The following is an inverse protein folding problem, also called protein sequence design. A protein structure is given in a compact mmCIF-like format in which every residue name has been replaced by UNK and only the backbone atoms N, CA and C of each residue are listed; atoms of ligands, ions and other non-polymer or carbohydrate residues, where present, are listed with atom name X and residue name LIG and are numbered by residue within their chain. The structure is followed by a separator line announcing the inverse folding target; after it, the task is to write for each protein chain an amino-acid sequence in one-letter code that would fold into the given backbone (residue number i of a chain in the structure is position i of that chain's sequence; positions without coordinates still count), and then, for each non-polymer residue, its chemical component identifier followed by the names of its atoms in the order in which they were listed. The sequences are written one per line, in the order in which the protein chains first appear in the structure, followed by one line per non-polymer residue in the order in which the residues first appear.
data_IF_178584608894
#
_entry.id   IF_178584608894
#
_cell.length_a   1.000
_cell.length_b   1.000
_cell.length_c   1.000
_cell.angle_alpha   90.00
_cell.angle_beta   90.00
_cell.angle_gamma   90.00
#
_symmetry.space_group_name_H-M   'P 1'
#
loop_
_entity.id
_entity.type
_entity.pdbx_description
1 polymer ?
#
# COMPACT_ATOMS: atom_id res chain seq x y z
N UNK A 1 -14.40 -8.06 -33.80
CA UNK A 1 -15.60 -7.58 -34.16
C UNK A 1 -16.18 -9.24 -34.24
N UNK A 2 -17.06 -9.66 -35.31
CA UNK A 2 -17.62 -10.81 -35.57
C UNK A 2 -17.21 -11.50 -36.78
N UNK A 3 -16.80 -12.85 -36.75
CA UNK A 3 -15.70 -13.30 -38.17
C UNK A 3 -16.42 -13.03 -39.57
N UNK A 4 -17.53 -12.43 -39.44
CA UNK A 4 -17.98 -11.88 -40.83
C UNK A 4 -17.38 -10.90 -41.84
N UNK A 5 -16.89 -9.76 -40.78
CA UNK A 5 -16.30 -8.56 -41.26
C UNK A 5 -14.69 -9.17 -41.94
N UNK A 6 -13.91 -10.33 -41.65
CA UNK A 6 -12.82 -10.66 -42.11
C UNK A 6 -13.17 -11.87 -43.34
N UNK A 7 -14.50 -12.37 -43.14
CA UNK A 7 -14.57 -13.02 -44.38
C UNK A 7 -15.25 -11.73 -45.43
N UNK A 8 -15.75 -11.04 -45.47
CA UNK A 8 -15.89 -9.47 -46.52
C UNK A 8 -14.53 -9.05 -46.79
N UNK A 9 -13.99 -8.48 -46.00
CA UNK A 9 -12.54 -8.48 -46.63
C UNK A 9 -11.67 -9.65 -47.26
N UNK A 10 -11.58 -10.56 -47.32
CA UNK A 10 -10.96 -11.58 -47.46
C UNK A 10 -11.99 -11.72 -49.16
N UNK A 11 -13.44 -11.77 -49.17
CA UNK A 11 -14.23 -12.14 -50.46
C UNK A 11 -13.70 -10.70 -51.15
N UNK A 12 -13.86 -9.28 -51.04
CA UNK A 12 -13.52 -8.32 -51.57
C UNK A 12 -12.52 -8.17 -51.98
N UNK A 13 -11.06 -8.27 -51.64
CA UNK A 13 -10.03 -8.80 -52.00
C UNK A 13 -9.61 -9.86 -52.85
N UNK A 14 -10.13 -11.09 -53.06
CA UNK A 14 -10.86 -12.20 -54.05
C UNK A 14 -11.26 -11.53 -55.19
N UNK A 15 -12.14 -11.04 -55.52
CA UNK A 15 -13.15 -10.40 -56.12
C UNK A 15 -12.21 -9.07 -56.97
N UNK A 16 -11.27 -8.75 -56.32
CA UNK A 16 -10.37 -7.72 -56.55
C UNK A 16 -9.64 -8.27 -57.30
N UNK A 17 -8.83 -9.31 -56.64
CA UNK A 17 -7.96 -10.13 -57.76
C UNK A 17 -8.26 -10.93 -58.58
N UNK A 18 -9.40 -11.43 -58.59
CA UNK A 18 -10.17 -12.22 -59.94
C UNK A 18 -10.78 -11.17 -61.00
N UNK A 19 -11.02 -9.86 -60.74
CA UNK A 19 -11.44 -8.75 -61.41
C UNK A 19 -10.16 -8.21 -61.96
N UNK A 20 -9.06 -8.27 -61.52
CA UNK A 20 -7.93 -7.58 -62.16
C UNK A 20 -7.10 -9.05 -63.01
N UNK A 21 -7.51 -10.39 -62.60
CA UNK A 21 -7.12 -11.02 -63.42
C UNK A 21 -7.81 -10.95 -65.00
N UNK A 22 -9.25 -10.79 -64.01
CA UNK A 22 -9.99 -11.14 -66.02
C UNK A 22 -10.19 -9.49 -66.95
N UNK A 23 -8.96 -8.91 -66.26
CA UNK A 23 -9.11 -7.29 -67.36
C UNK A 23 -7.41 -7.46 -67.73
N UNK A 24 -6.90 -8.58 -66.97
CA UNK A 24 -5.11 -8.57 -67.96
C UNK A 24 -5.58 -9.83 -69.04
N UNK A 25 -6.36 -9.97 -69.47
CA UNK A 25 -6.91 -11.30 -69.97
C UNK A 25 -7.35 -10.77 -71.52
N UNK A 26 -7.82 -9.27 -71.73
CA UNK A 26 -8.15 -8.61 -73.08
C UNK A 26 -6.89 -8.06 -72.96
N UNK A 27 -5.95 -8.40 -74.39
CA UNK A 27 -5.14 -8.19 -75.25
C UNK A 27 -4.13 -7.06 -74.74
N UNK A 28 -3.20 -6.51 -75.62
CA UNK A 28 -2.13 -5.55 -75.35
C UNK A 28 -2.40 -4.42 -75.89
N UNK A 29 -3.03 -2.97 -76.11
CA UNK A 29 -3.36 -2.05 -76.55
C UNK A 29 -1.80 -0.93 -75.57
N UNK A 30 -1.09 -0.68 -76.50
CA UNK A 30 -0.29 0.44 -76.33
C UNK A 30 -0.41 1.81 -75.37
N UNK A 31 -0.19 2.21 -74.00
CA UNK A 31 -0.82 2.49 -72.38
C UNK A 31 -0.44 2.06 -71.50
N UNK A 32 0.33 1.01 -71.35
CA UNK A 32 0.01 0.22 -70.44
C UNK A 32 1.12 0.62 -69.38
N UNK A 33 2.31 0.88 -69.17
CA UNK A 33 3.51 1.33 -68.19
C UNK A 33 2.95 2.34 -67.30
N UNK A 34 2.47 3.43 -67.24
CA UNK A 34 2.14 4.64 -66.26
C UNK A 34 0.93 3.82 -65.33
N UNK A 35 -0.18 3.02 -65.94
CA UNK A 35 -1.28 2.74 -64.92
C UNK A 35 -1.16 1.37 -64.68
N UNK A 36 0.16 0.24 -65.32
CA UNK A 36 0.71 -0.58 -63.87
C UNK A 36 1.22 -0.25 -63.00
N UNK A 37 2.28 0.73 -63.05
CA UNK A 37 3.18 1.33 -62.66
C UNK A 37 2.30 1.95 -60.77
N UNK A 38 1.21 3.05 -61.19
CA UNK A 38 0.27 3.76 -60.52
C UNK A 38 -0.48 2.42 -59.73
N UNK A 39 -0.67 1.13 -60.45
CA UNK A 39 -1.76 -0.05 -59.97
C UNK A 39 -0.29 -0.54 -58.69
N UNK A 40 0.37 -0.72 -58.90
CA UNK A 40 1.24 -1.85 -58.30
C UNK A 40 1.49 -1.04 -57.24
N UNK A 41 2.17 0.48 -57.45
CA UNK A 41 1.82 1.54 -55.70
C UNK A 41 1.06 1.25 -54.95
N UNK A 42 -0.18 1.24 -55.95
CA UNK A 42 -1.55 1.11 -55.02
C UNK A 42 -1.62 -0.10 -54.01
N UNK A 43 -1.24 -0.84 -54.78
CA UNK A 43 -1.25 -2.12 -54.11
C UNK A 43 -0.01 -2.36 -53.44
N UNK A 44 0.89 -1.84 -53.38
CA UNK A 44 2.27 -2.15 -52.32
C UNK A 44 1.75 -1.23 -51.49
N UNK A 45 1.16 -0.06 -51.02
CA UNK A 45 0.42 0.56 -50.10
C UNK A 45 -0.71 0.05 -49.51
N UNK A 46 -1.45 -0.50 -50.06
CA UNK A 46 -2.80 -1.15 -49.29
C UNK A 46 -2.12 -2.48 -48.79
N UNK A 47 -0.99 -2.91 -49.18
CA UNK A 47 -0.44 -4.20 -48.58
C UNK A 47 0.14 -3.86 -47.19
N UNK A 48 1.04 -2.49 -47.86
CA UNK A 48 1.68 -2.01 -46.24
C UNK A 48 0.24 -1.63 -45.29
N UNK A 49 -0.78 -0.84 -45.81
CA UNK A 49 -1.86 -0.65 -44.71
C UNK A 49 -2.16 -2.07 -43.82
N UNK A 50 -2.41 -3.16 -44.49
CA UNK A 50 -3.27 -3.86 -44.17
C UNK A 50 -1.65 -4.40 -43.38
N UNK A 51 -1.23 -4.96 -43.76
CA UNK A 51 0.30 -5.54 -43.11
C UNK A 51 0.43 -4.18 -41.37
N UNK A 52 -0.20 -3.34 -41.49
CA UNK A 52 -0.11 -2.20 -40.56
C UNK A 52 -1.28 -2.45 -39.55
N UNK A 53 -2.42 -2.45 -39.70
CA UNK A 53 -3.47 -2.96 -39.22
C UNK A 53 -3.33 -4.13 -38.76
N UNK A 54 -2.93 -5.20 -39.13
CA UNK A 54 -2.61 -6.28 -39.01
C UNK A 54 -1.68 -6.31 -37.09
N UNK A 55 -0.94 -5.36 -37.86
CA UNK A 55 0.15 -4.88 -36.40
C UNK A 55 -0.35 -4.60 -35.17
N UNK A 56 -0.90 -3.58 -35.73
CA UNK A 56 -1.82 -2.82 -34.64
C UNK A 56 -3.13 -3.75 -33.87
N UNK A 57 -3.97 -4.55 -34.34
CA UNK A 57 -4.64 -5.74 -33.81
C UNK A 57 -3.89 -6.53 -33.12
N UNK A 58 -3.02 -7.04 -33.53
CA UNK A 58 -1.82 -7.97 -32.57
C UNK A 58 -1.72 -7.13 -31.35
N UNK A 59 -1.22 -6.03 -31.24
CA UNK A 59 -0.79 -5.41 -30.13
C UNK A 59 -2.23 -5.39 -29.03
N UNK A 60 -2.98 -4.96 -29.50
CA UNK A 60 -4.53 -4.52 -28.82
C UNK A 60 -5.09 -5.67 -28.19
N UNK A 61 -5.03 -6.68 -29.20
CA UNK A 61 -5.00 -8.32 -28.97
C UNK A 61 -4.37 -8.82 -27.76
N UNK A 62 -2.97 -8.91 -27.45
CA UNK A 62 -2.74 -9.41 -26.74
C UNK A 62 -2.48 -8.42 -25.35
N UNK A 63 -2.78 -7.11 -25.22
CA UNK A 63 -3.36 -6.35 -24.44
C UNK A 63 -4.45 -6.54 -23.54
N UNK A 64 -5.80 -7.21 -24.32
CA UNK A 64 -6.80 -7.20 -24.39
C UNK A 64 -6.54 -8.76 -23.09
N UNK A 65 -5.90 -9.44 -23.61
CA UNK A 65 -5.49 -10.80 -23.11
C UNK A 65 -4.74 -11.07 -21.81
N UNK A 66 -3.88 -9.64 -21.65
CA UNK A 66 -3.33 -9.40 -20.36
C UNK A 66 -4.01 -8.56 -19.53
N UNK A 67 -4.77 -7.83 -19.40
CA UNK A 67 -5.68 -6.74 -18.70
C UNK A 67 -7.03 -7.45 -17.92
N UNK A 68 -7.19 -8.58 -18.10
CA UNK A 68 -8.80 -9.15 -17.10
C UNK A 68 -7.52 -9.89 -15.98
N UNK A 69 -6.32 -10.60 -15.98
CA UNK A 69 -5.78 -10.78 -15.06
C UNK A 69 -5.07 -10.23 -14.44
N UNK A 70 -4.12 -9.04 -15.21
CA UNK A 70 -3.77 -7.98 -14.21
C UNK A 70 -4.85 -7.28 -13.89
N UNK A 71 -6.00 -6.65 -14.14
CA UNK A 71 -6.85 -6.61 -13.45
C UNK A 71 -7.43 -7.13 -12.07
N UNK A 72 -7.29 -8.10 -12.37
CA UNK A 72 -8.53 -9.16 -11.07
C UNK A 72 -6.81 -9.35 -9.90
N UNK A 73 -5.85 -9.63 -10.40
CA UNK A 73 -4.41 -9.31 -9.34
C UNK A 73 -4.63 -8.18 -8.93
N UNK A 74 -4.82 -6.74 -9.45
CA UNK A 74 -4.77 -5.36 -8.27
C UNK A 74 -5.65 -5.48 -7.79
N UNK A 75 -6.89 -6.15 -8.05
CA UNK A 75 -8.27 -5.80 -7.22
C UNK A 75 -8.35 -6.92 -5.93
N UNK A 76 -7.10 -7.40 -6.33
CA UNK A 76 -7.20 -8.57 -5.31
C UNK A 76 -6.35 -7.79 -3.89
N UNK A 77 -6.43 -8.25 -2.38
CA UNK A 77 -5.82 -8.26 -1.46
C UNK A 77 -3.95 -8.67 -1.71
N UNK A 78 -3.69 -7.24 -2.75
CA UNK A 78 -2.06 -7.41 -3.04
C UNK A 78 -1.52 -6.23 -2.16
N UNK A 79 -0.56 -6.57 -1.54
CA UNK A 79 0.45 -5.56 -0.69
C UNK A 79 1.25 -4.34 -1.73
N UNK A 80 1.48 -3.24 -0.93
CA UNK A 80 1.87 -2.25 -2.47
C UNK A 80 2.93 -2.66 -3.13
N UNK A 81 3.71 -3.26 -2.56
CA UNK A 81 5.30 -3.89 -2.56
C UNK A 81 5.20 -4.87 -4.19
N UNK A 82 4.10 -5.04 -4.00
CA UNK A 82 4.09 -6.36 -5.38
C UNK A 82 3.13 -5.57 -6.30
N UNK A 83 2.64 -4.29 -6.40
CA UNK A 83 1.66 -3.73 -7.48
C UNK A 83 3.26 -3.70 -8.62
N UNK A 84 4.32 -2.71 -8.56
CA UNK A 84 5.17 -2.45 -9.09
C UNK A 84 5.37 -3.71 -10.32
N UNK A 85 5.76 -5.05 -9.13
CA UNK A 85 6.01 -6.29 -9.89
C UNK A 85 5.10 -6.92 -10.67
N UNK A 86 3.66 -6.69 -10.21
CA UNK A 86 2.80 -6.99 -11.62
C UNK A 86 2.61 -5.93 -12.98
N UNK A 87 3.27 -4.96 -12.24
CA UNK A 87 3.06 -3.12 -13.22
C UNK A 87 4.29 -4.14 -14.81
N UNK A 88 5.69 -4.30 -13.97
CA UNK A 88 6.81 -5.15 -14.35
C UNK A 88 6.16 -6.05 -15.48
N UNK A 89 5.59 -7.13 -14.86
CA UNK A 89 5.28 -8.57 -15.52
C UNK A 89 5.00 -7.90 -16.90
N UNK A 90 3.63 -7.30 -17.01
CA UNK A 90 2.68 -6.46 -17.96
C UNK A 90 3.70 -6.18 -19.12
N UNK A 91 4.72 -4.90 -18.65
CA UNK A 91 5.66 -4.60 -19.35
C UNK A 91 6.65 -5.40 -19.96
N UNK A 92 7.10 -6.25 -19.11
CA UNK A 92 7.93 -7.16 -19.91
C UNK A 92 7.01 -8.55 -21.16
N UNK A 93 5.95 -8.94 -20.43
CA UNK A 93 5.76 -9.49 -21.76
C UNK A 93 4.99 -8.57 -22.70
N UNK A 94 4.67 -7.53 -22.92
CA UNK A 94 4.03 -6.43 -24.06
C UNK A 94 5.39 -6.25 -24.91
N UNK A 95 6.59 -5.66 -24.32
CA UNK A 95 7.80 -4.89 -24.92
C UNK A 95 8.76 -6.06 -25.11
N UNK A 96 9.29 -7.17 -24.38
CA UNK A 96 10.18 -8.09 -24.22
C UNK A 96 11.61 -7.38 -24.42
N UNK A 97 11.49 -6.51 -22.90
CA UNK A 97 12.63 -5.26 -23.10
C UNK A 97 13.62 -5.68 -22.46
N UNK A 98 15.15 -5.24 -22.59
CA UNK A 98 15.94 -6.07 -21.68
C UNK A 98 16.71 -5.47 -20.29
N UNK A 99 15.69 -4.10 -20.31
CA UNK A 99 15.93 -3.25 -19.05
C UNK A 99 14.08 -2.46 -18.49
N UNK A 100 14.10 -2.66 -17.66
CA UNK A 100 12.68 -1.81 -17.23
C UNK A 100 12.70 -1.41 -15.50
N UNK A 101 12.44 -0.11 -15.40
CA UNK A 101 13.08 0.33 -14.16
C UNK A 101 11.33 1.11 -13.32
N UNK A 102 11.29 0.72 -12.31
CA UNK A 102 9.50 1.65 -11.61
C UNK A 102 10.17 2.23 -10.67
N UNK A 103 9.93 3.40 -11.01
CA UNK A 103 10.46 4.69 -9.45
C UNK A 103 8.90 4.96 -9.06
N UNK A 104 8.63 5.27 -8.12
CA UNK A 104 7.36 5.75 -6.92
C UNK A 104 8.06 6.82 -6.61
N UNK A 105 7.16 7.78 -6.31
CA UNK A 105 7.21 8.71 -5.18
C UNK A 105 7.61 8.16 -4.19
N UNK A 106 8.73 8.70 -3.23
CA UNK A 106 8.23 8.92 -1.75
C UNK A 106 7.47 9.54 -1.27
N UNK A 107 6.84 9.02 0.05
CA UNK A 107 6.04 9.71 0.99
C UNK A 107 6.55 11.05 1.68
N UNK A 108 6.41 11.99 1.51
CA UNK A 108 7.28 13.17 2.00
C UNK A 108 7.17 13.34 3.28
N UNK A 109 7.99 13.19 3.85
CA UNK A 109 9.08 13.78 5.74
C UNK A 109 8.95 14.97 5.17
N UNK A 110 7.95 16.44 5.72
CA UNK A 110 8.37 18.00 5.71
C UNK A 110 8.77 18.77 3.89
N UNK A 111 7.98 19.22 3.53
CA UNK A 111 8.16 20.28 2.35
C UNK A 111 9.20 20.53 1.64
N UNK A 112 10.01 19.22 1.51
CA UNK A 112 11.11 19.34 0.28
C UNK A 112 10.30 18.68 -1.21
N UNK A 113 10.60 18.93 -2.00
CA UNK A 113 10.32 18.31 -3.25
C UNK A 113 10.46 16.59 -3.14
N UNK A 114 9.57 15.76 -3.38
CA UNK A 114 9.54 14.76 -3.14
C UNK A 114 10.52 13.63 -3.86
N UNK A 115 11.38 13.16 -4.23
CA UNK A 115 12.31 12.07 -4.48
C UNK A 115 11.79 11.06 -5.42
N UNK A 116 11.62 10.29 -6.32
CA UNK A 116 11.13 9.11 -6.78
C UNK A 116 12.53 8.19 -6.32
N UNK A 117 11.82 7.29 -5.81
CA UNK A 117 13.08 6.05 -5.30
C UNK A 117 12.59 4.54 -6.53
N UNK A 118 13.82 4.31 -6.82
CA UNK A 118 13.74 2.88 -7.61
C UNK A 118 13.27 1.64 -6.55
N UNK A 119 12.13 1.27 -7.21
CA UNK A 119 11.57 -0.07 -5.89
C UNK A 119 11.67 -0.95 -6.74
N UNK A 120 11.37 -1.12 -8.35
CA UNK A 120 12.03 -2.33 -9.15
C UNK A 120 12.82 -2.19 -10.68
N UNK A 121 13.41 -3.30 -10.77
CA UNK A 121 13.82 -3.68 -11.33
C UNK A 121 14.75 -4.58 -12.33
N UNK A 122 14.45 -4.51 -13.98
CA UNK A 122 14.59 -5.52 -14.35
C UNK A 122 16.68 -5.14 -15.32
N UNK A 123 17.02 -6.02 -15.66
CA UNK A 123 18.49 -5.88 -16.09
C UNK A 123 19.23 -5.03 -15.92
N UNK A 124 19.47 -4.82 -14.57
CA UNK A 124 20.49 -3.88 -14.05
C UNK A 124 21.61 -5.00 -13.18
N UNK A 125 22.41 -4.72 -12.85
CA UNK A 125 23.57 -5.35 -12.03
C UNK A 125 23.14 -5.26 -10.82
N UNK A 126 23.30 -5.95 -9.48
CA UNK A 126 22.55 -6.01 -8.40
C UNK A 126 23.34 -5.25 -7.25
N UNK A 127 24.58 -4.66 -7.87
CA UNK A 127 25.32 -3.47 -7.37
C UNK A 127 24.62 -2.01 -7.23
N UNK A 128 23.95 -1.57 -7.94
CA UNK A 128 23.51 -0.80 -8.80
C UNK A 128 21.99 -0.60 -8.46
N UNK A 129 21.58 -1.29 -7.57
CA UNK A 129 20.00 -1.37 -7.50
C UNK A 129 19.58 -0.74 -5.70
N UNK A 130 20.77 -0.54 -5.00
CA UNK A 130 20.36 0.33 -3.97
C UNK A 130 20.09 1.72 -3.48
N UNK A 131 19.46 2.24 -3.20
CA UNK A 131 19.27 3.79 -2.78
C UNK A 131 19.51 4.73 -4.44
N UNK A 132 18.87 4.44 -5.74
CA UNK A 132 18.93 5.47 -6.08
C UNK A 132 17.20 6.01 -6.23
N UNK A 133 17.97 7.18 -6.39
CA UNK A 133 16.41 8.35 -6.44
C UNK A 133 16.71 9.27 -7.35
N UNK A 134 15.75 9.58 -7.68
CA UNK A 134 15.76 10.54 -8.89
C UNK A 134 14.95 11.70 -8.66
N UNK A 135 15.61 13.28 -8.78
CA UNK A 135 14.43 14.37 -8.66
C UNK A 135 13.95 15.09 -9.69
N UNK A 136 12.60 15.55 -8.88
CA UNK A 136 11.71 16.29 -10.41
C UNK A 136 12.87 16.64 -11.53
N UNK A 137 12.48 16.49 -12.82
CA UNK A 137 13.17 17.34 -14.20
C UNK A 137 14.75 17.16 -14.23
N UNK A 138 15.26 15.97 -13.25
CA UNK A 138 16.14 15.44 -13.40
C UNK A 138 16.37 14.34 -14.59
N UNK A 139 17.38 14.47 -15.73
CA UNK A 139 17.31 13.79 -16.50
C UNK A 139 16.30 13.11 -17.55
N UNK A 140 15.62 12.16 -18.09
CA UNK A 140 14.61 12.08 -18.89
C UNK A 140 13.18 10.66 -17.66
N UNK A 141 13.69 10.49 -16.44
CA UNK A 141 12.70 10.32 -16.00
C UNK A 141 12.07 11.55 -14.91
N UNK A 142 12.97 11.90 -14.41
CA UNK A 142 13.01 13.35 -13.42
C UNK A 142 12.10 14.40 -14.53
N UNK A 143 12.13 14.09 -15.86
CA UNK A 143 11.07 15.47 -16.46
C UNK A 143 10.24 14.56 -17.13
N UNK A 144 9.80 13.55 -17.17
CA UNK A 144 8.63 13.08 -17.01
C UNK A 144 7.94 12.78 -16.18
N UNK A 145 8.33 12.67 -14.66
CA UNK A 145 7.72 13.06 -13.39
C UNK A 145 7.41 14.66 -13.36
N UNK A 146 8.22 15.21 -13.95
CA UNK A 146 7.65 16.65 -13.40
C UNK A 146 6.47 17.33 -14.51
N UNK A 147 6.83 16.77 -16.11
CA UNK A 147 5.68 16.92 -16.56
C UNK A 147 4.40 16.27 -17.13
N UNK A 148 4.53 14.94 -16.49
CA UNK A 148 3.47 13.97 -16.76
C UNK A 148 2.98 13.41 -18.30
N UNK A 149 4.23 13.30 -18.88
CA UNK A 149 4.04 12.96 -20.26
C UNK A 149 4.44 11.76 -20.77
N UNK A 150 4.02 11.01 -21.19
CA UNK A 150 4.93 9.86 -21.78
C UNK A 150 5.93 10.02 -22.97
N UNK A 151 7.33 10.05 -22.97
CA UNK A 151 8.22 9.90 -23.88
C UNK A 151 8.78 8.89 -24.93
N UNK A 152 9.36 8.81 -25.63
CA UNK A 152 10.40 8.08 -26.69
C UNK A 152 11.69 8.22 -27.06
N UNK A 153 12.64 8.35 -27.70
CA UNK A 153 13.55 8.70 -27.43
C UNK A 153 13.32 10.00 -29.14
N UNK A 154 12.42 9.98 -29.85
CA UNK A 154 12.38 10.77 -30.87
C UNK A 154 12.03 12.31 -29.80
N UNK A 155 10.77 12.34 -28.93
CA UNK A 155 10.74 13.13 -28.06
C UNK A 155 11.41 13.53 -27.44
N UNK A 156 12.27 12.76 -26.75
CA UNK A 156 13.55 13.10 -26.06
C UNK A 156 14.51 14.46 -26.63
N UNK A 157 14.83 13.76 -27.60
CA UNK A 157 15.92 14.79 -29.15
C UNK A 157 15.08 15.52 -29.35
N UNK A 158 13.85 15.63 -29.35
CA UNK A 158 13.31 17.03 -29.97
C UNK A 158 12.81 18.17 -28.82
N UNK A 159 13.05 17.61 -27.12
CA UNK A 159 12.47 18.45 -26.24
C UNK A 159 14.35 18.93 -25.77
N UNK A 160 15.28 18.39 -25.83
CA UNK A 160 16.65 18.56 -25.54
C UNK A 160 16.97 19.62 -26.17
N UNK A 161 16.52 19.70 -27.60
CA UNK A 161 17.05 21.07 -28.64
C UNK A 161 16.19 21.94 -28.77
N UNK A 162 14.72 21.46 -28.47
CA UNK A 162 13.57 22.97 -28.13
C UNK A 162 13.54 23.89 -26.70
N UNK A 163 14.11 22.96 -25.48
CA UNK A 163 14.52 23.46 -24.66
C UNK A 163 15.98 23.68 -23.40
N UNK A 164 16.62 23.03 -24.17
CA UNK A 164 18.21 22.90 -23.72
C UNK A 164 18.34 22.55 -22.64
N UNK A 165 17.11 21.30 -21.87
CA UNK A 165 16.99 20.68 -20.97
C UNK A 165 17.79 19.21 -21.03
N UNK A 166 18.27 19.22 -20.03
CA UNK A 166 19.49 18.06 -19.16
C UNK A 166 18.34 16.89 -19.02
N UNK A 167 18.47 16.40 -20.40
CA UNK A 167 17.86 15.11 -20.64
C UNK A 167 18.59 13.57 -20.67
N UNK A 168 20.04 14.25 -20.47
CA UNK A 168 20.39 12.88 -20.64
C UNK A 168 20.68 11.94 -19.25
N UNK A 169 21.06 10.77 -19.11
CA UNK A 169 21.00 9.78 -18.30
C UNK A 169 22.47 10.08 -17.50
N UNK A 170 22.57 10.05 -16.24
CA UNK A 170 23.73 10.62 -15.65
C UNK A 170 24.95 9.29 -15.66
N UNK A 171 25.88 9.56 -16.16
CA UNK A 171 27.01 8.78 -16.51
C UNK A 171 27.03 7.59 -14.94
N UNK A 172 26.71 7.61 -14.28
CA UNK A 172 26.71 6.63 -12.93
C UNK A 172 25.48 5.20 -13.44
N UNK A 173 24.88 6.04 -14.32
CA UNK A 173 23.25 5.35 -14.16
C UNK A 173 24.03 4.49 -15.63
N UNK A 174 24.40 3.13 -15.77
CA UNK A 174 23.87 2.17 -16.68
C UNK A 174 22.72 1.76 -17.27
N UNK A 175 21.79 2.33 -17.75
CA UNK A 175 20.65 2.28 -18.37
C UNK A 175 20.23 2.46 -19.76
N UNK A 176 19.54 2.01 -20.21
CA UNK A 176 19.29 2.68 -21.74
C UNK A 176 17.58 3.35 -21.06
N UNK A 177 17.39 4.05 -21.78
CA UNK A 177 16.02 4.76 -21.71
C UNK A 177 15.14 4.84 -23.50
N UNK A 178 14.82 4.14 -23.65
CA UNK A 178 13.86 4.24 -24.51
C UNK A 178 12.54 4.56 -25.04
N UNK A 179 11.41 4.16 -23.57
CA UNK A 179 10.27 4.92 -23.56
C UNK A 179 10.02 4.91 -21.73
N UNK A 180 9.77 6.11 -21.73
CA UNK A 180 9.41 6.94 -20.32
C UNK A 180 7.76 6.66 -20.63
N UNK A 181 7.41 6.53 -19.30
CA UNK A 181 5.48 6.70 -19.15
C UNK A 181 5.43 6.94 -17.87
N UNK A 182 4.99 8.03 -16.99
CA UNK A 182 4.54 8.50 -15.78
C UNK A 182 3.43 8.12 -15.41
N UNK A 183 3.39 7.39 -14.05
CA UNK A 183 2.14 6.42 -13.19
C UNK A 183 1.44 8.00 -13.07
N UNK A 184 0.33 8.64 -13.92
CA UNK A 184 -0.87 9.77 -13.06
C UNK A 184 -1.84 8.82 -12.55
N UNK A 185 -2.31 9.68 -11.67
CA UNK A 185 -3.71 10.01 -11.20
C UNK A 185 -4.19 11.05 -10.66
N UNK A 186 -5.43 11.77 -10.56
CA UNK A 186 -5.70 13.33 -10.55
C UNK A 186 -4.61 13.75 -10.72
N UNK A 187 -3.90 14.02 -12.15
CA UNK A 187 -3.02 15.08 -12.09
C UNK A 187 -2.10 15.15 -11.55
N UNK A 188 -1.72 13.85 -10.52
CA UNK A 188 -0.43 13.40 -9.95
C UNK A 188 0.38 12.33 -10.13
N UNK A 189 1.64 12.84 -10.97
CA UNK A 189 2.54 11.80 -10.80
C UNK A 189 3.13 11.00 -9.60
N UNK A 190 2.67 9.71 -9.36
CA UNK A 190 2.91 9.25 -8.65
C UNK A 190 4.42 8.49 -8.43
N UNK A 191 4.63 7.46 -9.87
CA UNK A 191 5.67 7.08 -10.17
C UNK A 191 6.00 7.30 -11.86
N UNK A 192 7.02 6.66 -12.11
CA UNK A 192 7.44 6.51 -13.61
C UNK A 192 8.09 5.63 -13.80
N UNK A 193 7.33 4.64 -15.42
CA UNK A 193 8.31 3.44 -15.76
C UNK A 193 9.07 3.87 -16.66
N UNK A 194 10.40 3.10 -16.93
CA UNK A 194 11.25 3.40 -17.62
C UNK A 194 11.81 1.78 -18.21
N UNK A 195 11.67 1.88 -19.75
CA UNK A 195 11.89 0.68 -20.33
C UNK A 195 12.59 1.22 -21.19
N UNK A 196 13.95 0.02 -21.58
CA UNK A 196 15.11 0.22 -22.42
C UNK A 196 15.26 -1.12 -23.12
N UNK A 197 16.27 -1.04 -24.78
CA UNK A 197 15.94 -2.59 -25.00
C UNK A 197 14.87 -2.98 -25.55
N UNK A 198 14.17 -2.33 -25.92
CA UNK A 198 12.83 -2.96 -26.19
C UNK A 198 13.04 -3.93 -27.58
N UNK A 199 12.48 -5.18 -27.96
CA UNK A 199 12.63 -6.21 -28.71
C UNK A 199 11.50 -6.08 -29.46
N UNK A 200 10.06 -5.91 -28.72
CA UNK A 200 9.06 -6.04 -29.90
C UNK A 200 8.57 -4.92 -29.34
N UNK A 201 8.77 -4.28 -30.51
CA UNK A 201 7.96 -2.94 -31.12
C UNK A 201 6.34 -3.09 -31.70
N UNK A 202 5.39 -1.58 -31.09
CA UNK A 202 4.19 -1.35 -32.04
C UNK A 202 4.38 -0.29 -32.08
N UNK A 203 3.29 -0.04 -33.08
CA UNK A 203 2.80 1.76 -33.59
C UNK A 203 2.57 2.74 -32.31
N UNK A 204 2.66 2.36 -31.08
CA UNK A 204 1.82 3.30 -30.51
C UNK A 204 2.32 2.50 -29.32
N UNK A 205 3.35 2.65 -28.90
CA UNK A 205 4.63 1.97 -27.87
C UNK A 205 4.12 3.23 -26.55
N UNK A 206 4.04 4.38 -26.87
CA UNK A 206 4.05 5.30 -26.13
C UNK A 206 2.45 4.61 -25.16
N UNK A 207 1.58 5.43 -25.73
CA UNK A 207 -0.32 4.60 -25.39
C UNK A 207 -0.05 3.42 -24.95
N UNK A 208 0.34 2.52 -25.50
CA UNK A 208 0.59 1.47 -24.60
C UNK A 208 1.06 1.13 -23.15
N UNK A 209 2.24 1.95 -22.91
CA UNK A 209 3.08 1.78 -21.75
C UNK A 209 2.26 3.03 -20.79
N UNK A 210 2.12 4.20 -21.37
CA UNK A 210 1.02 5.02 -20.91
C UNK A 210 -0.23 4.49 -19.90
N UNK A 211 -1.05 3.54 -20.93
CA UNK A 211 -2.00 2.91 -20.08
C UNK A 211 -1.45 1.20 -19.09
N UNK A 212 -0.47 1.09 -19.44
CA UNK A 212 -0.28 0.23 -18.21
C UNK A 212 -0.11 1.36 -16.98
N UNK A 213 0.77 2.19 -17.34
CA UNK A 213 1.41 2.98 -16.20
C UNK A 213 0.04 3.65 -15.59
N UNK A 214 -0.90 3.86 -15.94
CA UNK A 214 -1.86 4.97 -15.37
C UNK A 214 -2.46 3.47 -14.66
N UNK A 215 -3.15 2.33 -15.09
CA UNK A 215 -3.35 1.08 -14.38
C UNK A 215 -2.90 1.16 -12.97
N UNK A 216 -1.75 1.08 -12.98
CA UNK A 216 -0.66 0.57 -11.89
C UNK A 216 -0.71 1.83 -11.02
N UNK A 217 -0.42 3.19 -11.55
CA UNK A 217 -1.44 4.40 -10.27
C UNK A 217 -2.88 4.42 -9.91
N UNK A 218 -3.44 3.58 -10.59
CA UNK A 218 -5.14 3.58 -10.21
C UNK A 218 -5.04 2.20 -8.84
N UNK A 219 -4.51 0.94 -9.18
CA UNK A 219 -3.90 0.08 -8.71
C UNK A 219 -3.01 0.73 -7.02
N UNK A 220 -2.35 1.80 -6.83
CA UNK A 220 -1.65 1.84 -5.80
C UNK A 220 -2.59 3.38 -5.03
N UNK A 221 -3.22 4.01 -6.10
CA UNK A 221 -4.39 4.57 -5.17
C UNK A 221 -5.17 3.74 -4.85
N UNK A 222 -6.03 2.95 -5.21
CA UNK A 222 -7.00 2.08 -4.48
C UNK A 222 -6.23 1.49 -3.02
N UNK A 223 -4.91 1.21 -3.04
CA UNK A 223 -4.61 0.25 -1.78
C UNK A 223 -4.53 1.63 -0.73
N UNK A 224 -3.71 2.62 -1.18
CA UNK A 224 -3.53 3.74 -0.36
C UNK A 224 -5.18 4.05 0.47
N UNK A 225 -6.30 4.25 -0.76
CA UNK A 225 -7.57 4.44 -0.03
C UNK A 225 -8.14 3.44 0.99
N UNK A 226 -7.58 1.77 0.44
CA UNK A 226 -8.02 0.85 1.32
C UNK A 226 -7.58 0.97 2.93
N UNK A 227 -5.72 1.52 2.46
CA UNK A 227 -4.95 1.45 3.52
C UNK A 227 -5.64 2.57 4.45
N UNK A 228 -5.78 4.18 4.06
CA UNK A 228 -6.32 5.07 5.65
C UNK A 228 -8.29 4.03 5.51
N UNK A 229 -9.10 3.89 4.65
CA UNK A 229 -10.22 3.37 5.40
C UNK A 229 -10.26 2.25 6.39
N UNK A 230 -8.64 1.10 6.11
CA UNK A 230 -8.60 0.34 7.14
C UNK A 230 -7.95 1.38 8.62
N UNK A 231 -6.91 2.26 8.12
CA UNK A 231 -6.73 2.82 9.67
C UNK A 231 -7.65 3.82 10.32
N UNK A 232 -8.80 4.60 9.49
CA UNK A 232 -10.07 5.09 10.10
C UNK A 232 -11.05 4.08 10.91
N UNK A 233 -10.62 2.95 10.22
CA UNK A 233 -11.73 1.66 10.88
C UNK A 233 -11.14 1.04 12.16
N UNK A 234 -10.18 1.35 12.12
CA UNK A 234 -9.26 1.01 13.46
C UNK A 234 -8.85 1.38 14.71
N UNK A 235 -8.41 2.96 14.18
CA UNK A 235 -8.39 3.95 14.85
C UNK A 235 -9.29 4.41 16.06
N UNK A 236 -9.35 5.18 16.88
CA UNK A 236 -10.19 6.10 17.70
C UNK A 236 -9.92 7.83 17.24
N UNK A 237 -11.11 8.05 16.49
CA UNK A 237 -11.03 9.54 15.85
C UNK A 237 -10.21 10.52 16.81
N UNK A 238 -10.48 10.71 17.62
CA UNK A 238 -10.45 11.66 18.69
C UNK A 238 -8.75 11.27 18.89
N UNK A 239 -8.06 10.25 19.90
CA UNK A 239 -7.08 9.78 20.12
C UNK A 239 -5.69 9.35 19.56
N UNK A 240 -6.13 9.10 18.13
CA UNK A 240 -5.33 8.35 17.19
C UNK A 240 -4.98 7.17 17.65
N UNK A 241 -5.17 6.30 19.15
CA UNK A 241 -4.61 4.93 18.80
C UNK A 241 -5.76 4.11 18.68
N UNK A 242 -5.36 2.92 18.88
CA UNK A 242 -6.32 2.12 18.24
C UNK A 242 -7.87 1.82 18.98
N UNK A 243 -9.00 1.68 18.27
CA UNK A 243 -9.89 1.51 19.06
C UNK A 243 -10.51 -0.27 19.50
N UNK A 244 -11.05 0.06 20.15
CA UNK A 244 -11.74 -1.23 21.46
C UNK A 244 -11.80 -2.82 20.35
N UNK A 245 -12.21 -2.80 19.47
CA UNK A 245 -12.66 -3.28 18.23
C UNK A 245 -11.36 -4.38 17.81
N UNK A 246 -10.58 -3.03 17.27
CA UNK A 246 -9.02 -3.54 16.57
C UNK A 246 -8.27 -4.39 17.72
N UNK A 247 -8.13 -3.48 18.86
CA UNK A 247 -7.32 -4.27 20.00
C UNK A 247 -7.57 -5.86 20.41
N UNK A 248 -9.36 -5.98 20.67
CA UNK A 248 -9.42 -7.30 20.90
C UNK A 248 -8.90 -8.31 19.87
N UNK A 249 -9.30 -8.12 18.76
CA UNK A 249 -8.88 -9.21 17.51
C UNK A 249 -7.45 -9.24 17.54
N UNK A 250 -6.62 -8.12 17.92
CA UNK A 250 -4.92 -8.01 18.02
C UNK A 250 -4.46 -8.95 19.24
N UNK A 251 -5.53 -8.85 20.49
CA UNK A 251 -5.08 -9.52 21.38
C UNK A 251 -5.19 -10.97 21.11
N UNK A 252 -6.68 -11.06 20.82
CA UNK A 252 -6.62 -12.98 20.33
C UNK A 252 -5.79 -13.67 19.44
N UNK A 253 -4.96 -12.65 18.13
CA UNK A 253 -3.36 -13.08 17.49
C UNK A 253 -2.64 -13.19 18.50
N UNK A 254 -2.22 -12.42 19.51
CA UNK A 254 -1.54 -12.27 20.03
C UNK A 254 -0.90 -13.91 21.65
N UNK A 255 -2.46 -13.80 22.03
CA UNK A 255 -2.95 -15.20 22.56
C UNK A 255 -2.06 -16.16 22.07
N UNK A 256 -3.03 -16.59 20.30
CA UNK A 256 -2.70 -17.52 19.64
C UNK A 256 -0.99 -17.82 19.21
N UNK A 257 -0.69 -16.38 19.39
CA UNK A 257 0.98 -16.78 18.76
C UNK A 257 1.80 -16.79 20.05
N UNK A 258 1.53 -16.68 21.82
CA UNK A 258 2.04 -16.38 22.49
C UNK A 258 2.04 -18.49 23.20
N UNK A 259 0.60 -19.39 22.82
CA UNK A 259 0.36 -20.23 22.71
C UNK A 259 1.69 -20.88 22.41
N UNK A 260 2.07 -21.20 21.15
CA UNK A 260 2.61 -21.93 20.43
C UNK A 260 4.23 -21.34 20.95
N UNK A 261 4.50 -20.09 21.26
CA UNK A 261 6.22 -19.58 21.18
C UNK A 261 6.24 -19.40 23.12
N UNK A 262 5.38 -20.01 23.85
CA UNK A 262 5.49 -19.44 25.40
C UNK A 262 5.99 -18.23 25.88
N UNK A 263 6.12 -16.97 25.10
CA UNK A 263 6.36 -15.85 25.62
C UNK A 263 5.03 -15.18 26.10
N UNK A 264 5.58 -14.77 27.60
CA UNK A 264 4.80 -13.61 28.28
C UNK A 264 4.45 -12.27 27.33
N UNK A 265 3.04 -11.93 28.06
CA UNK A 265 2.71 -10.59 27.67
C UNK A 265 1.92 -9.88 29.12
N UNK A 266 1.57 -8.91 28.32
CA UNK A 266 0.77 -8.10 29.53
C UNK A 266 -0.29 -7.63 29.11
N UNK A 267 -1.51 -7.29 29.75
CA UNK A 267 -2.23 -6.19 29.63
C UNK A 267 -2.32 -5.27 30.70
N UNK A 268 -2.66 -4.12 30.15
CA UNK A 268 -2.57 -2.83 31.04
C UNK A 268 -3.96 -2.27 30.59
N UNK A 269 -5.25 -2.20 31.52
CA UNK A 269 -6.08 -1.52 31.58
C UNK A 269 -6.39 -0.13 32.90
N UNK A 270 -6.40 1.01 32.06
CA UNK A 270 -6.49 1.82 33.13
C UNK A 270 -7.51 3.39 32.78
N UNK A 271 -8.19 4.07 33.41
CA UNK A 271 -8.79 5.02 33.35
C UNK A 271 -8.33 6.34 33.85
N UNK A 272 -8.25 7.63 33.88
CA UNK A 272 -8.30 9.16 33.70
C UNK A 272 -9.45 9.20 35.08
N UNK A 273 -8.62 9.84 36.03
CA UNK A 273 -9.32 9.86 37.29
C UNK A 273 -9.95 11.05 37.54
N UNK A 274 -10.90 10.66 38.24
CA UNK A 274 -11.65 12.17 38.08
C UNK A 274 -12.70 12.87 36.59
N UNK A 275 -11.91 12.22 35.37
CA UNK A 275 -12.33 12.88 34.29
C UNK A 275 -13.42 13.29 34.04
N UNK A 276 -14.66 12.76 34.56
CA UNK A 276 -16.22 12.94 34.52
C UNK A 276 -16.50 14.91 34.94
N UNK A 277 -15.33 14.89 36.56
CA UNK A 277 -15.22 15.94 36.71
C UNK A 277 -14.46 17.16 35.98
N UNK A 278 -13.86 16.88 35.01
CA UNK A 278 -12.61 17.56 34.83
C UNK A 278 -14.06 18.09 33.33
N UNK A 279 -14.75 17.45 33.08
CA UNK A 279 -15.72 17.56 31.61
C UNK A 279 -16.45 18.27 32.17
N UNK A 280 -17.17 18.34 33.65
CA UNK A 280 -18.13 18.74 34.05
C UNK A 280 -18.03 20.25 34.42
N UNK A 281 -16.41 20.36 34.79
CA UNK A 281 -15.90 21.92 35.07
C UNK A 281 -15.03 22.45 33.86
N UNK A 282 -14.76 21.92 33.34
CA UNK A 282 -13.89 22.82 32.03
C UNK A 282 -14.99 22.49 30.88
N UNK A 283 -15.39 21.59 30.49
CA UNK A 283 -16.91 21.42 28.97
C UNK A 283 -15.84 20.81 28.40
N UNK A 284 -16.86 19.79 27.75
CA UNK A 284 -16.16 18.78 26.92
C UNK A 284 -15.36 19.15 25.82
N UNK A 285 -14.76 20.10 25.49
CA UNK A 285 -13.51 20.62 24.34
C UNK A 285 -12.56 20.15 25.02
N UNK A 286 -12.28 20.55 26.38
CA UNK A 286 -11.36 20.64 26.79
C UNK A 286 -10.96 19.19 27.46
N UNK A 287 -12.00 18.51 28.41
CA UNK A 287 -11.75 17.51 28.11
C UNK A 287 -11.19 16.18 26.97
N UNK A 288 -11.51 16.53 25.75
CA UNK A 288 -10.89 15.75 24.61
C UNK A 288 -9.65 16.49 24.09
N UNK A 289 -9.01 17.39 24.68
CA UNK A 289 -7.68 17.67 24.72
C UNK A 289 -6.96 17.06 25.54
N UNK A 290 -7.68 16.78 26.63
CA UNK A 290 -6.78 15.96 27.65
C UNK A 290 -6.43 14.61 27.00
N UNK A 291 -8.02 14.00 26.30
CA UNK A 291 -8.00 12.36 25.66
C UNK A 291 -6.73 12.71 24.66
N UNK A 292 -6.59 13.70 23.78
CA UNK A 292 -6.11 13.36 22.37
C UNK A 292 -3.99 13.55 23.38
N UNK A 293 -4.07 14.32 24.35
CA UNK A 293 -2.58 14.63 24.96
C UNK A 293 -2.34 13.48 25.75
N UNK A 294 -3.54 12.50 26.30
CA UNK A 294 -3.21 11.41 27.08
C UNK A 294 -2.76 10.13 26.01
N UNK A 295 -3.53 10.20 24.63
CA UNK A 295 -3.20 9.13 23.90
C UNK A 295 -1.76 9.64 23.54
N UNK A 296 -1.29 10.67 23.14
CA UNK A 296 0.09 11.30 22.36
C UNK A 296 1.02 10.57 23.69
N UNK A 297 1.17 11.08 25.22
CA UNK A 297 1.77 10.60 26.15
C UNK A 297 2.16 9.10 26.00
N UNK A 298 0.81 8.52 25.65
CA UNK A 298 0.94 6.74 25.57
C UNK A 298 1.79 6.20 24.60
N UNK A 299 1.28 6.54 23.60
CA UNK A 299 2.18 6.32 22.15
C UNK A 299 3.77 6.99 22.34
N UNK A 300 4.32 7.34 23.39
CA UNK A 300 5.49 8.00 23.27
C UNK A 300 6.48 7.69 24.10
N UNK A 301 5.72 6.42 24.73
CA UNK A 301 5.88 5.37 25.82
C UNK A 301 6.71 4.19 25.38
N UNK A 302 5.35 3.63 24.31
CA UNK A 302 5.16 2.26 23.69
C UNK A 302 6.59 1.99 22.84
N UNK A 303 6.89 0.76 23.33
CA UNK A 303 8.40 0.16 22.03
C UNK A 303 7.60 -0.50 20.54
N UNK A 304 8.21 -0.65 19.58
CA UNK A 304 7.86 -1.44 18.66
C UNK A 304 7.56 -2.72 19.44
N UNK A 305 6.13 -3.09 18.80
CA UNK A 305 5.33 -4.36 19.34
C UNK A 305 4.56 -4.45 20.18
N UNK A 306 4.61 -3.32 21.00
CA UNK A 306 3.01 -2.63 22.18
C UNK A 306 2.76 -2.01 21.30
N UNK A 307 1.26 -2.38 21.89
CA UNK A 307 -0.02 -1.46 20.99
C UNK A 307 -1.25 -1.10 22.06
N UNK A 308 -1.37 0.18 21.88
CA UNK A 308 -2.52 0.86 22.92
C UNK A 308 -3.85 1.34 22.03
N UNK A 309 -5.34 1.07 22.82
CA UNK A 309 -5.97 1.45 22.67
C UNK A 309 -7.12 2.10 23.42
N UNK A 310 -8.31 3.10 23.16
CA UNK A 310 -9.53 3.72 23.62
C UNK A 310 -9.88 2.74 23.59
N UNK A 311 -10.46 2.26 25.03
CA UNK A 311 -11.62 0.86 25.24
C UNK A 311 -12.38 1.54 25.56
N UNK A 312 -13.08 2.66 25.89
CA UNK A 312 -13.83 3.28 26.77
C UNK A 312 -13.77 4.90 26.39
N UNK A 313 -14.98 5.78 26.85
CA UNK A 313 -15.01 7.15 26.67
C UNK A 313 -13.60 7.95 27.52
N UNK A 314 -13.38 7.41 28.60
CA UNK A 314 -11.83 7.38 29.11
C UNK A 314 -11.28 6.33 29.44
N UNK A 315 -11.52 5.34 29.20
CA UNK A 315 -10.84 4.49 29.41
C UNK A 315 -9.74 3.61 28.06
N UNK A 316 -8.52 3.46 28.70
CA UNK A 316 -7.55 2.82 27.82
C UNK A 316 -6.85 1.55 27.79
N UNK A 317 -6.53 1.20 26.75
CA UNK A 317 -6.29 -0.18 27.34
C UNK A 317 -4.48 -0.48 26.23
N UNK A 318 -3.51 -0.78 26.67
CA UNK A 318 -2.33 -1.32 26.10
C UNK A 318 -2.36 -2.54 26.32
N UNK A 319 -1.32 -3.11 25.31
CA UNK A 319 -0.65 -4.34 25.67
C UNK A 319 1.11 -4.00 25.01
N UNK A 320 1.26 -5.08 26.34
CA UNK A 320 3.12 -4.72 26.22
C UNK A 320 3.36 -6.19 25.77
N UNK A 321 4.06 -6.17 24.76
CA UNK A 321 4.74 -7.51 24.16
C UNK A 321 5.81 -8.02 24.79
N UNK A 322 5.95 -10.02 24.68
CA UNK A 322 6.99 -10.11 25.85
C UNK A 322 7.76 -9.02 26.86
N UNK A 323 6.18 -9.15 27.54
CA UNK A 323 6.31 -8.21 28.92
C UNK A 323 6.13 -8.97 29.66
N UNK A 324 6.79 -9.61 30.46
CA UNK A 324 6.30 -10.07 32.15
C UNK A 324 5.83 -9.43 32.66
N UNK A 325 5.47 -9.73 34.17
CA UNK A 325 4.41 -8.96 35.00
C UNK A 325 5.04 -7.74 35.64
N UNK A 326 6.44 -8.01 35.93
CA UNK A 326 7.19 -6.86 36.71
C UNK A 326 7.61 -5.60 35.62
N UNK A 327 8.17 -6.14 34.92
CA UNK A 327 8.38 -5.56 33.21
C UNK A 327 7.37 -4.43 33.06
N UNK A 328 6.10 -4.99 33.12
CA UNK A 328 4.84 -4.40 32.61
C UNK A 328 4.62 -3.41 33.63
N UNK A 329 4.42 -3.90 34.70
CA UNK A 329 4.10 -2.54 36.16
C UNK A 329 4.84 -1.70 35.78
N UNK A 330 6.07 -1.78 35.27
CA UNK A 330 7.40 -0.27 34.81
C UNK A 330 6.73 0.19 34.09
N UNK A 331 6.56 -0.13 32.77
CA UNK A 331 5.99 0.39 31.78
C UNK A 331 4.57 0.62 32.17
N UNK A 332 3.67 0.86 32.61
CA UNK A 332 2.85 1.27 33.21
C UNK A 332 2.41 2.52 33.73
N UNK A 333 3.74 2.12 35.04
CA UNK A 333 3.97 3.19 35.99
C UNK A 333 4.81 4.72 35.03
N UNK A 334 5.26 4.33 34.28
CA UNK A 334 5.97 4.98 32.99
C UNK A 334 5.02 5.89 32.66
N UNK A 335 3.82 5.25 31.94
CA UNK A 335 2.95 6.08 30.96
C UNK A 335 2.00 6.66 32.85
N UNK A 336 1.80 6.31 34.06
CA UNK A 336 1.18 6.87 35.09
C UNK A 336 1.92 8.38 35.07
N UNK A 337 3.09 8.25 35.20
CA UNK A 337 3.89 9.24 36.00
C UNK A 337 4.21 10.65 34.69
N UNK A 338 4.19 9.80 33.78
CA UNK A 338 4.16 11.08 32.19
C UNK A 338 2.81 11.89 32.02
N UNK A 339 1.90 11.02 32.30
CA UNK A 339 0.47 11.50 32.61
C UNK A 339 0.54 12.72 33.91
N UNK A 340 0.80 12.15 35.02
CA UNK A 340 0.48 13.29 36.44
C UNK A 340 1.19 14.18 36.09
N UNK A 341 2.37 14.06 35.12
CA UNK A 341 3.39 15.09 35.42
C UNK A 341 3.38 15.86 34.46
N UNK A 342 2.20 15.99 32.93
CA UNK A 342 2.12 16.79 32.20
C UNK A 342 1.04 17.90 32.57
N UNK A 343 1.55 18.79 32.18
CA UNK A 343 1.10 20.69 32.37
C UNK A 343 -0.10 20.82 31.78
N UNK A 344 -1.46 19.74 31.71
CA UNK A 344 -2.66 19.78 31.35
C UNK A 344 -3.23 21.42 31.86
N UNK A 345 -3.68 21.99 31.26
CA UNK A 345 -4.65 23.25 31.47
C UNK A 345 -5.91 23.26 32.41
N UNK A 346 -5.44 23.98 33.78
CA UNK A 346 -6.38 23.81 34.40
C UNK A 346 -6.53 22.52 35.42
N UNK A 347 -5.60 21.87 35.85
CA UNK A 347 -5.24 20.72 36.38
C UNK A 347 -5.52 20.88 37.62
N UNK A 348 -5.41 22.26 38.17
CA UNK A 348 -5.97 22.36 39.66
C UNK A 348 -7.11 22.40 40.38
N UNK A 349 -7.75 22.56 39.22
CA UNK A 349 -9.48 22.50 39.73
C UNK A 349 -9.55 20.95 39.87
N UNK A 350 -8.70 19.59 39.42
CA UNK A 350 -8.94 18.53 40.07
C UNK A 350 -8.80 17.96 41.41
N UNK A 351 -9.75 17.32 42.06
CA UNK A 351 -10.03 16.73 43.25
C UNK A 351 -7.71 16.72 43.58
N UNK A 352 -7.43 15.86 42.82
CA UNK A 352 -5.75 15.34 43.13
C UNK A 352 -4.88 16.85 42.44
N UNK A 353 -5.92 17.68 42.26
CA UNK A 353 -4.57 18.96 41.25
C UNK A 353 -3.29 18.79 40.38
N UNK A 354 -3.77 17.67 39.98
CA UNK A 354 -3.65 16.93 39.17
C UNK A 354 -4.31 15.93 38.11
N UNK A 355 -4.46 15.93 36.40
CA UNK A 355 -4.68 15.11 35.60
C UNK A 355 -4.17 13.56 36.37
N UNK A 356 -4.73 12.59 37.06
CA UNK A 356 -3.69 11.15 36.92
C UNK A 356 -4.60 9.86 36.42
N UNK A 357 -3.60 8.90 36.28
CA UNK A 357 -4.71 7.56 36.14
C UNK A 357 -4.67 6.76 36.99
N UNK A 358 -5.93 5.69 37.22
CA UNK A 358 -5.48 4.35 37.88
C UNK A 358 -5.27 3.16 36.87
N UNK A 359 -5.01 2.01 37.13
CA UNK A 359 -4.76 1.20 36.50
C UNK A 359 -4.78 -0.18 36.94
N UNK A 360 -4.70 -1.34 36.22
CA UNK A 360 -4.80 -2.83 36.44
C UNK A 360 -3.74 -3.41 35.73
N UNK A 361 -2.52 -4.23 35.83
CA UNK A 361 -1.76 -4.78 34.64
C UNK A 361 -2.30 -6.57 35.19
N UNK A 362 -2.28 -6.99 33.88
CA UNK A 362 -2.69 -8.54 34.00
C UNK A 362 -1.75 -9.01 33.16
N UNK A 363 -0.62 -10.14 33.45
CA UNK A 363 0.39 -11.06 32.27
C UNK A 363 -0.23 -12.59 31.96
N UNK A 364 -0.81 -12.81 30.57
CA UNK A 364 -0.43 -13.96 30.36
C UNK A 364 0.91 -14.75 30.46
N UNK A 365 0.96 -16.37 30.96
CA UNK A 365 -0.54 -17.02 31.44
C UNK A 365 -0.75 -17.10 32.53
N UNK A 366 -0.09 -16.39 33.07
CA UNK A 366 -0.62 -16.61 34.85
C UNK A 366 -1.74 -15.43 35.59
N UNK A 367 -2.32 -14.97 34.54
CA UNK A 367 -4.25 -14.09 35.19
C UNK A 367 -4.92 -14.37 34.16
N UNK A 368 -4.68 -15.27 33.02
CA UNK A 368 -5.28 -15.75 32.54
C UNK A 368 -4.97 -16.25 30.69
N UNK A 369 -5.85 -17.13 30.23
CA UNK A 369 -5.60 -18.28 28.57
C UNK A 369 -6.48 -17.37 28.21
N UNK A 370 -7.61 -16.06 28.09
CA UNK A 370 -8.06 -16.16 27.13
C UNK A 370 -8.11 -14.37 26.94
N UNK A 371 -8.74 -13.45 26.14
CA UNK A 371 -8.83 -12.30 26.21
C UNK A 371 -9.46 -11.73 27.39
N UNK A 372 -10.75 -12.86 27.33
CA UNK A 372 -11.66 -12.53 28.79
C UNK A 372 -11.10 -12.47 29.78
N UNK A 373 -10.71 -13.39 30.18
CA UNK A 373 -9.33 -13.52 31.78
C UNK A 373 -8.63 -12.62 31.62
N UNK A 374 -7.85 -11.93 31.04
CA UNK A 374 -7.01 -11.11 30.92
C UNK A 374 -7.54 -9.80 31.28
N UNK A 375 -8.46 -9.85 30.63
CA UNK A 375 -9.12 -8.68 30.84
C UNK A 375 -9.78 -8.22 32.16
N UNK A 376 -10.78 -9.14 32.62
CA UNK A 376 -11.08 -9.50 33.86
C UNK A 376 -10.27 -9.21 34.92
N UNK A 377 -8.80 -9.67 34.82
CA UNK A 377 -7.84 -9.97 35.89
C UNK A 377 -7.30 -7.98 36.17
N UNK A 378 -6.73 -7.45 34.53
CA UNK A 378 -6.83 -6.49 34.95
C UNK A 378 -7.42 -5.04 35.11
N UNK A 379 -8.77 -5.45 34.85
CA UNK A 379 -10.35 -4.59 35.22
C UNK A 379 -10.50 -4.52 36.87
N UNK A 380 -10.20 -5.71 37.45
CA UNK A 380 -10.33 -5.94 39.11
C UNK A 380 -9.31 -5.44 39.34
N UNK A 381 -7.56 -5.37 39.28
CA UNK A 381 -6.57 -4.81 39.59
C UNK A 381 -6.74 -3.15 39.57
N UNK A 382 -7.57 -2.54 38.20
CA UNK A 382 -7.93 -1.41 38.12
C UNK A 382 -9.17 -0.99 39.19
N UNK A 383 -9.91 -1.62 39.45
CA UNK A 383 -11.01 -1.52 40.51
C UNK A 383 -10.22 -1.12 41.92
N UNK A 384 -9.30 -2.24 42.42
CA UNK A 384 -8.39 -2.26 43.47
C UNK A 384 -7.39 -0.46 43.75
N UNK A 385 -7.06 -0.22 42.49
CA UNK A 385 -6.27 0.90 42.27
C UNK A 385 -6.98 2.20 42.60
N UNK A 386 -8.11 2.20 42.10
CA UNK A 386 -8.72 3.25 42.46
C UNK A 386 -9.68 3.17 43.75
N UNK A 387 -9.67 2.10 44.27
CA UNK A 387 -10.25 2.41 45.55
C UNK A 387 -9.24 2.31 46.88
N UNK A 388 -7.98 2.10 46.34
CA UNK A 388 -6.75 2.28 47.40
C UNK A 388 -6.20 3.88 47.39
N UNK A 389 -7.05 4.97 46.64
CA UNK A 389 -6.53 6.18 46.20
C UNK A 389 -6.31 6.81 45.29
N UNK A 390 -6.23 5.77 44.11
CA UNK A 390 -5.88 6.67 42.89
C UNK A 390 -4.51 6.56 42.30
N UNK A 391 -4.40 7.17 41.30
CA UNK A 391 -2.85 7.91 40.62
C UNK A 391 -1.73 6.61 40.89
N UNK A 392 -2.73 5.43 40.68
CA UNK A 392 -1.53 4.13 40.88
C UNK A 392 -2.22 3.41 39.86
N UNK A 393 -0.80 2.17 39.87
CA UNK A 393 -0.66 0.89 39.38
C UNK A 393 -1.22 -0.57 39.93
N UNK A 394 -1.84 -1.07 39.90
CA UNK A 394 -2.06 -2.60 40.64
C UNK A 394 -1.79 -3.76 40.01
N UNK A 395 -0.67 -4.88 40.19
CA UNK A 395 -1.02 -6.13 39.44
C UNK A 395 -2.06 -6.74 39.77
N UNK A 396 -2.11 -7.40 38.84
CA UNK A 396 -3.39 -8.20 39.10
C UNK A 396 -3.11 -9.70 39.96
N UNK A 397 -4.04 -10.20 41.07
CA UNK A 397 -3.74 -11.16 41.73
C UNK A 397 -3.71 -12.62 41.01
N UNK A 398 -2.88 -13.64 41.16
CA UNK A 398 -2.55 -14.66 40.35
C UNK A 398 -3.79 -15.06 40.74
N UNK A 399 -4.65 -15.78 39.45
CA UNK A 399 -5.57 -17.19 39.55
C UNK A 399 -4.70 -17.89 39.73
N UNK A 400 -4.51 -19.09 41.02
CA UNK A 400 -3.65 -20.25 40.46
C UNK A 400 -5.13 -20.81 39.93
N UNK A 401 -4.66 -21.14 38.27
CA UNK A 401 -5.41 -22.51 37.73
C UNK A 401 -4.88 -24.10 38.58
N UNK A 402 -5.81 -24.26 39.65
CA UNK A 402 -5.17 -25.69 40.07
C UNK A 402 -5.39 -27.28 38.90
N UNK A 403 -4.41 -27.58 38.36
CA UNK A 403 -4.23 -28.63 37.54
C UNK A 403 -4.65 -29.62 38.32
N UNK A 404 -5.90 -29.56 39.06
CA UNK A 404 -6.93 -30.43 39.73
C UNK A 404 -8.28 -30.73 38.72
N UNK A 405 -7.72 -31.43 37.30
CA UNK A 405 -8.44 -31.93 36.54
C UNK A 405 -9.03 -33.67 37.77
N UNK A 406 -10.00 -33.57 38.33
CA UNK A 406 -10.14 -34.70 39.32
C UNK A 406 -10.80 -35.62 38.11
N UNK A 407 -9.82 -36.71 38.27
CA UNK A 407 -10.14 -38.03 37.66
C UNK A 407 -11.67 -38.60 37.32
N UNK A 408 -12.25 -38.76 37.77
CA UNK A 408 -13.21 -39.65 38.03
C UNK A 408 -12.96 -40.87 38.10
N UNK A 409 -12.81 -41.26 39.12
CA UNK A 409 -12.10 -42.43 39.85
C UNK A 409 -13.53 -42.97 39.70
N UNK A 410 -14.04 -43.93 38.71
CA UNK A 410 -14.98 -45.12 38.44
C UNK A 410 -15.12 -46.40 39.41
N UNK A 411 -16.26 -46.02 40.51
CA UNK A 411 -15.90 -46.84 41.32
C UNK A 411 -16.85 -48.35 41.08
N UNK A 412 -16.22 -49.15 39.71
CA UNK A 412 -17.05 -50.59 39.80
C UNK A 412 -16.78 -51.05 41.20
N UNK A 413 -18.19 -51.10 41.47
CA UNK A 413 -18.42 -52.64 43.16
C UNK A 413 -19.05 -53.46 42.03
N UNK A 414 -18.84 -54.37 41.93
CA UNK A 414 -19.44 -55.57 41.89
C UNK A 414 -20.65 -56.15 42.53
N UNK A 415 -21.78 -56.35 42.04
CA UNK A 415 -22.83 -57.67 42.37
C UNK A 415 -23.42 -58.20 41.36
#
# INVERSE_FOLDING_TARGET
MPGWAWALAGAVLALVGAWLTARFRQGPGRGTSVRDEATSTLIRDLQKSVARLEGDNAALTHLFQLLPDFTRKMNSRIERREIPLQVMRVVELMFAPTQILIFLLEEQVQEQAGKFALVRQMGLPSEFTKGIQVDYGEGRIGWVAQHGISMDVDDFIREKRLTGANLDVPAHFQFDVELCAPMTHEDKVRGVISVGGITRHYKHEKAILGLIADLGSIALYNWDLFRKSQEMANCDGLTKLFNKRFFLERLSSVIFDASKGHHPFSVFIFDLDHFKHYNDTQGHQAGDEVLRTAGDLIRDVLRPGDFAARYGGEEFIVLFAHAPKDGAMQAADRIRQRVAAHPFQNRESQPMKVISLSGGVATYPDDGLTSADLIAAADAALYRAKREGRNQVRASEPKYFSDEAEDPVYNVQGG
#
